data_IF_563403177164
#
_entry.id   IF_563403177164
#
_cell.length_a   1.000
_cell.length_b   1.000
_cell.length_c   1.000
_cell.angle_alpha   90.00
_cell.angle_beta   90.00
_cell.angle_gamma   90.00
#
_symmetry.space_group_name_H-M   'P 1'
#
loop_
_entity.id
_entity.type
_entity.pdbx_description
1 polymer ?
#
# COMPACT_ATOMS: atom_id res chain seq x y z
N UNK A 1 50.11 12.65 -46.91
CA UNK A 1 50.10 13.69 -47.59
C UNK A 1 48.39 14.00 -46.85
N UNK A 2 48.08 15.21 -46.69
CA UNK A 2 47.04 15.92 -45.87
C UNK A 2 46.29 16.65 -46.80
N UNK A 3 45.12 16.66 -45.71
CA UNK A 3 43.76 17.38 -46.40
C UNK A 3 42.77 17.00 -45.76
N UNK A 4 41.24 17.78 -45.51
CA UNK A 4 41.25 19.21 -44.85
C UNK A 4 40.04 19.16 -44.36
N UNK A 5 40.52 20.30 -43.08
CA UNK A 5 39.31 20.64 -42.34
C UNK A 5 38.39 21.47 -42.98
N UNK A 6 36.92 21.16 -42.39
CA UNK A 6 36.01 22.18 -42.73
C UNK A 6 35.09 22.83 -41.32
N UNK A 7 35.21 24.34 -40.45
CA UNK A 7 34.74 24.28 -39.94
C UNK A 7 33.22 24.58 -40.05
N UNK A 8 32.38 24.56 -39.19
CA UNK A 8 30.92 25.24 -39.79
C UNK A 8 30.35 25.54 -38.05
N UNK A 9 29.36 26.90 -38.43
CA UNK A 9 29.51 27.92 -37.21
C UNK A 9 28.83 27.34 -36.35
N UNK A 10 28.87 28.43 -34.84
CA UNK A 10 28.09 28.32 -33.78
C UNK A 10 26.43 29.25 -34.38
N UNK A 11 25.76 28.49 -33.84
CA UNK A 11 24.54 30.17 -33.93
C UNK A 11 23.71 30.15 -32.47
N UNK A 12 24.22 30.87 -31.84
CA UNK A 12 23.93 30.89 -30.31
C UNK A 12 22.15 31.41 -30.41
N UNK A 13 21.28 31.07 -29.38
CA UNK A 13 19.95 31.50 -29.40
C UNK A 13 20.11 31.93 -27.78
N UNK A 14 20.15 32.96 -27.44
CA UNK A 14 19.75 33.90 -25.66
C UNK A 14 17.79 33.78 -25.86
N UNK A 15 18.04 32.76 -25.14
CA UNK A 15 16.45 32.74 -24.67
C UNK A 15 16.52 34.19 -23.68
N UNK A 16 15.60 34.73 -23.07
CA UNK A 16 15.21 35.66 -22.02
C UNK A 16 14.48 35.31 -20.76
N UNK A 17 14.72 34.78 -19.62
CA UNK A 17 13.93 35.14 -18.40
C UNK A 17 13.53 36.37 -18.39
N UNK A 18 11.96 35.70 -18.27
CA UNK A 18 11.06 36.53 -17.61
C UNK A 18 10.48 36.00 -16.69
N UNK A 19 11.05 37.17 -15.54
CA UNK A 19 10.76 36.98 -13.93
C UNK A 19 9.21 37.53 -13.53
N UNK A 20 8.30 36.31 -13.38
CA UNK A 20 7.43 36.56 -12.99
C UNK A 20 7.48 36.66 -11.29
N UNK A 21 6.68 37.91 -10.47
CA UNK A 21 6.56 37.78 -9.22
C UNK A 21 5.63 38.11 -9.22
N UNK A 22 5.15 36.77 -7.82
CA UNK A 22 3.94 36.28 -7.06
C UNK A 22 3.74 36.72 -6.42
N UNK A 23 2.90 38.23 -6.56
CA UNK A 23 2.61 38.72 -5.18
C UNK A 23 1.48 38.04 -4.14
N UNK A 24 2.03 38.26 -2.78
CA UNK A 24 0.95 37.72 -1.52
C UNK A 24 0.29 38.37 -1.66
N UNK A 25 -1.37 37.64 -1.19
CA UNK A 25 -2.26 38.47 -0.84
C UNK A 25 -2.59 37.86 0.63
N UNK A 26 -2.08 38.84 1.55
CA UNK A 26 -2.32 38.31 3.04
C UNK A 26 -3.91 39.16 3.46
N UNK A 27 -4.72 38.01 3.57
CA UNK A 27 -6.00 38.12 3.86
C UNK A 27 -6.13 38.23 5.69
N UNK A 28 -6.52 39.44 6.15
CA UNK A 28 -6.68 40.26 6.88
C UNK A 28 -8.17 39.67 7.78
N UNK A 29 -8.00 38.76 8.91
CA UNK A 29 -9.33 38.74 9.26
C UNK A 29 -9.69 39.89 10.31
N UNK A 30 -10.59 40.45 10.27
CA UNK A 30 -11.47 41.34 11.15
C UNK A 30 -12.00 40.23 11.99
N UNK A 31 -11.90 40.70 12.81
CA UNK A 31 -13.31 40.96 13.81
C UNK A 31 -14.03 41.29 14.06
N UNK A 32 -15.27 41.27 14.24
CA UNK A 32 -16.77 42.13 14.82
C UNK A 32 -17.08 41.63 16.19
N UNK A 33 -17.41 42.02 17.04
CA UNK A 33 -18.43 42.14 18.11
C UNK A 33 -19.44 42.72 17.92
N UNK A 34 -20.19 42.22 18.73
CA UNK A 34 -21.55 42.78 18.91
C UNK A 34 -22.59 43.88 18.43
N UNK A 35 -23.79 43.41 18.49
CA UNK A 35 -24.78 44.04 18.82
C UNK A 35 -26.25 43.26 19.14
N UNK A 36 -26.59 43.54 20.75
CA UNK A 36 -27.54 42.68 20.88
C UNK A 36 -29.20 43.39 20.56
N UNK A 37 -30.02 42.06 20.18
CA UNK A 37 -31.31 43.27 19.73
C UNK A 37 -32.42 41.64 19.33
N UNK A 38 -33.29 41.61 20.23
CA UNK A 38 -34.62 41.55 20.40
C UNK A 38 -35.16 39.66 19.93
N UNK A 39 -36.10 39.51 21.01
CA UNK A 39 -36.72 38.10 20.81
C UNK A 39 -37.80 38.56 19.99
N UNK A 40 -38.51 37.34 19.33
CA UNK A 40 -39.89 37.33 19.28
C UNK A 40 -39.49 35.59 18.55
N UNK A 41 -41.20 35.23 19.39
CA UNK A 41 -41.15 33.63 19.16
C UNK A 41 -42.16 33.34 18.28
N UNK A 42 -41.10 32.38 17.45
CA UNK A 42 -41.56 31.72 16.21
C UNK A 42 -42.09 29.92 16.84
N UNK A 43 -43.25 29.50 16.82
CA UNK A 43 -43.98 28.38 16.93
C UNK A 43 -43.28 26.96 16.28
N UNK A 44 -43.07 26.30 16.76
CA UNK A 44 -42.94 25.11 16.67
C UNK A 44 -43.17 24.34 14.95
N UNK A 45 -42.21 23.36 15.16
CA UNK A 45 -42.13 22.41 14.10
C UNK A 45 -41.44 21.54 14.72
N UNK A 46 -42.13 20.60 15.20
CA UNK A 46 -41.02 19.46 15.82
C UNK A 46 -40.67 18.19 14.75
N UNK A 47 -39.44 18.59 14.05
CA UNK A 47 -38.59 17.34 13.11
C UNK A 47 -38.07 16.80 14.59
N UNK A 48 -38.72 15.28 14.31
CA UNK A 48 -37.89 14.08 14.73
C UNK A 48 -36.25 14.59 14.71
N UNK A 49 -35.93 14.44 15.28
CA UNK A 49 -34.00 14.51 15.34
C UNK A 49 -34.02 13.18 15.26
N UNK A 50 -33.94 11.97 14.43
CA UNK A 50 -32.86 11.01 14.66
C UNK A 50 -31.88 11.04 15.21
N UNK A 51 -31.53 10.31 15.87
CA UNK A 51 -30.18 10.33 16.59
C UNK A 51 -29.40 9.91 15.66
N UNK A 52 -28.10 10.15 15.60
CA UNK A 52 -27.15 9.78 14.69
C UNK A 52 -26.92 8.54 14.77
N UNK A 53 -26.90 8.01 13.58
CA UNK A 53 -27.00 6.53 13.42
C UNK A 53 -25.39 5.99 13.48
N UNK A 54 -25.25 5.82 14.32
CA UNK A 54 -23.38 5.39 15.04
C UNK A 54 -23.34 4.51 13.93
N UNK A 55 -22.53 4.34 12.50
CA UNK A 55 -21.79 3.61 12.01
C UNK A 55 -20.82 2.76 12.74
N UNK A 56 -21.51 1.71 13.23
CA UNK A 56 -20.29 0.71 13.51
C UNK A 56 -19.50 -0.12 12.66
N UNK A 57 -18.44 -0.24 12.85
CA UNK A 57 -17.12 -1.11 12.14
C UNK A 57 -17.71 -2.46 11.78
N UNK A 58 -17.87 -3.21 11.12
CA UNK A 58 -18.30 -4.57 10.56
C UNK A 58 -18.03 -5.52 12.10
N UNK A 59 -18.58 -6.24 12.07
CA UNK A 59 -17.90 -7.27 13.15
C UNK A 59 -16.97 -8.08 12.89
N UNK A 60 -16.47 -8.38 14.02
CA UNK A 60 -14.87 -9.37 13.72
C UNK A 60 -15.14 -10.48 13.30
N UNK A 61 -14.53 -10.71 12.09
CA UNK A 61 -14.09 -11.99 11.30
C UNK A 61 -13.46 -13.08 12.19
N UNK A 62 -14.12 -14.62 12.17
CA UNK A 62 -13.73 -15.38 13.01
C UNK A 62 -12.82 -16.37 12.19
N UNK A 63 -11.05 -16.58 12.40
CA UNK A 63 -10.16 -17.00 11.56
C UNK A 63 -10.02 -18.69 12.46
N UNK A 64 -10.06 -19.35 11.43
CA UNK A 64 -9.32 -20.94 11.75
C UNK A 64 -7.69 -20.87 11.79
N UNK A 65 -7.65 -21.92 12.48
CA UNK A 65 -6.10 -22.36 12.75
C UNK A 65 -5.47 -22.36 11.37
N UNK A 66 -4.42 -21.77 11.00
CA UNK A 66 -3.61 -21.13 10.16
C UNK A 66 -2.79 -22.49 9.89
N UNK A 67 -2.60 -22.88 8.26
CA UNK A 67 -1.34 -24.01 8.18
C UNK A 67 -0.80 -23.58 6.86
N UNK A 68 0.35 -24.19 7.11
CA UNK A 68 1.60 -24.14 5.76
C UNK A 68 0.64 -24.89 4.63
N UNK A 69 0.66 -24.53 3.68
CA UNK A 69 -0.10 -24.95 2.02
C UNK A 69 0.92 -25.70 1.02
N UNK A 70 2.06 -24.74 1.42
CA UNK A 70 3.01 -25.12 0.37
C UNK A 70 4.05 -24.35 0.61
N UNK A 71 5.28 -24.78 -0.55
CA UNK A 71 6.50 -24.10 -0.29
C UNK A 71 6.77 -23.50 -1.46
N UNK A 72 7.15 -22.35 -2.03
CA UNK A 72 7.31 -21.66 -3.22
C UNK A 72 8.55 -22.64 -4.46
N UNK A 73 7.98 -23.04 -4.89
CA UNK A 73 8.97 -23.99 -6.27
C UNK A 73 10.01 -23.30 -6.75
N UNK A 74 10.11 -21.97 -6.99
CA UNK A 74 11.36 -21.06 -7.91
C UNK A 74 12.09 -20.81 -6.51
N UNK A 75 13.44 -21.42 -6.77
CA UNK A 75 14.12 -21.72 -5.83
C UNK A 75 15.25 -20.01 -5.90
N UNK A 76 15.11 -19.27 -6.70
CA UNK A 76 14.80 -17.78 -6.88
C UNK A 76 14.35 -16.82 -5.79
N UNK A 77 13.71 -17.49 -5.56
CA UNK A 77 12.61 -16.67 -3.98
C UNK A 77 13.31 -17.01 -3.37
N UNK A 78 13.86 -16.76 -2.27
CA UNK A 78 15.30 -16.83 -0.81
C UNK A 78 14.80 -15.89 -0.48
N UNK A 79 14.10 -14.62 0.01
CA UNK A 79 13.80 -14.14 0.72
C UNK A 79 12.39 -13.27 0.41
N UNK A 80 11.09 -14.09 0.54
CA UNK A 80 10.04 -13.32 -0.09
C UNK A 80 9.64 -12.37 1.15
N UNK A 81 9.55 -11.36 0.50
CA UNK A 81 9.07 -10.07 1.34
C UNK A 81 7.80 -9.79 1.37
N UNK A 82 7.40 -8.80 0.34
CA UNK A 82 5.95 -8.21 -0.25
C UNK A 82 5.02 -9.94 -0.82
N UNK A 83 4.14 -9.58 -0.20
CA UNK A 83 2.94 -10.57 -0.77
C UNK A 83 1.70 -10.08 -1.11
N UNK A 84 1.25 -10.35 -2.02
CA UNK A 84 -0.11 -10.04 -2.67
C UNK A 84 -0.95 -10.97 -3.38
N UNK A 85 -2.28 -11.53 -3.26
CA UNK A 85 -2.97 -11.90 -3.73
C UNK A 85 -3.57 -11.57 -5.09
N UNK A 86 -3.63 -12.19 -6.38
CA UNK A 86 -4.26 -11.53 -7.81
C UNK A 86 -5.32 -10.80 -7.48
N UNK A 87 -6.04 -9.55 -8.30
CA UNK A 87 -7.06 -8.93 -8.34
C UNK A 87 -7.52 -9.53 -9.91
N UNK A 88 -6.99 -10.01 -11.07
CA UNK A 88 -7.39 -10.59 -12.46
C UNK A 88 -6.86 -11.75 -12.78
N UNK A 89 -6.24 -12.52 -11.85
CA UNK A 89 -5.66 -14.08 -12.23
C UNK A 89 -6.16 -15.07 -10.95
N UNK A 90 -7.26 -15.17 -11.48
CA UNK A 90 -7.52 -16.77 -10.49
C UNK A 90 -6.73 -17.29 -9.55
N UNK A 91 -6.47 -17.20 -8.19
CA UNK A 91 -5.72 -18.29 -7.61
C UNK A 91 -4.00 -18.03 -7.54
N UNK A 92 -3.59 -16.85 -8.52
CA UNK A 92 -2.36 -16.52 -8.68
C UNK A 92 -1.82 -15.80 -7.28
N UNK A 93 -0.87 -15.36 -7.06
CA UNK A 93 0.21 -15.13 -6.02
C UNK A 93 1.43 -14.40 -6.41
N UNK A 94 1.79 -13.07 -6.19
CA UNK A 94 2.72 -12.45 -6.49
C UNK A 94 3.34 -11.84 -5.17
N UNK A 95 4.78 -12.11 -5.63
CA UNK A 95 5.97 -11.87 -4.13
C UNK A 95 7.35 -11.27 -5.06
N UNK A 96 7.83 -10.73 -3.75
CA UNK A 96 9.24 -10.12 -4.28
C UNK A 96 10.48 -10.86 -3.05
N UNK A 97 11.50 -10.88 -4.01
CA UNK A 97 12.66 -10.88 -2.89
C UNK A 97 13.00 -9.27 -2.00
N UNK A 98 13.08 -9.53 -0.86
CA UNK A 98 13.92 -8.68 -0.32
C UNK A 98 15.41 -7.78 -0.70
N UNK A 99 15.64 -6.54 -0.18
CA UNK A 99 17.30 -6.30 -0.77
C UNK A 99 18.16 -6.69 -1.43
N UNK A 100 18.60 -5.96 -2.12
CA UNK A 100 19.81 -6.67 -2.99
C UNK A 100 19.75 -7.38 -4.61
N UNK A 101 18.75 -7.25 -4.53
CA UNK A 101 18.42 -8.37 -5.70
C UNK A 101 17.83 -7.55 -7.06
N UNK A 102 17.74 -8.11 -7.69
CA UNK A 102 16.81 -7.05 -8.94
C UNK A 102 15.89 -7.06 -8.95
N UNK A 103 14.86 -5.72 -9.22
CA UNK A 103 13.79 -5.40 -9.44
C UNK A 103 12.66 -6.42 -9.86
N UNK A 104 11.84 -7.35 -9.25
CA UNK A 104 11.41 -8.63 -10.01
C UNK A 104 10.02 -8.95 -9.15
N UNK A 105 9.08 -9.79 -9.82
CA UNK A 105 8.06 -10.05 -9.26
C UNK A 105 8.06 -11.55 -9.64
N UNK A 106 7.48 -12.73 -9.30
CA UNK A 106 7.06 -13.54 -9.07
C UNK A 106 5.83 -13.70 -8.74
N UNK A 107 5.32 -14.46 -9.69
CA UNK A 107 4.03 -15.34 -9.79
C UNK A 107 4.29 -16.42 -9.06
N UNK A 108 3.09 -17.10 -8.70
CA UNK A 108 2.64 -18.45 -7.99
C UNK A 108 1.51 -18.68 -8.01
N UNK A 109 1.18 -20.03 -7.82
CA UNK A 109 -0.47 -20.23 -7.65
C UNK A 109 -0.64 -21.21 -6.06
N UNK A 110 -1.51 -21.29 -5.71
CA UNK A 110 -1.81 -21.91 -3.67
C UNK A 110 -0.81 -22.88 -3.45
N UNK A 111 -0.50 -23.76 -4.61
CA UNK A 111 0.61 -25.33 -4.46
C UNK A 111 1.89 -24.65 -4.54
N UNK A 112 2.47 -23.50 -4.62
CA UNK A 112 3.40 -22.68 -4.70
C UNK A 112 4.27 -23.02 -5.75
N UNK A 113 3.49 -23.56 -6.81
CA UNK A 113 3.80 -23.42 -8.55
C UNK A 113 4.06 -22.13 -9.06
N UNK A 114 5.41 -22.30 -9.49
CA UNK A 114 5.74 -20.71 -10.29
C UNK A 114 5.16 -20.79 -11.48
N UNK A 115 4.55 -19.90 -11.73
CA UNK A 115 3.96 -19.42 -13.02
C UNK A 115 4.42 -18.51 -13.99
N UNK A 116 5.37 -17.55 -13.50
CA UNK A 116 5.88 -16.44 -14.25
C UNK A 116 7.27 -15.53 -13.16
N UNK A 117 7.79 -15.49 -14.20
CA UNK A 117 9.21 -14.41 -13.41
C UNK A 117 9.28 -12.99 -14.44
N UNK A 118 8.77 -11.75 -13.93
CA UNK A 118 8.78 -10.45 -14.40
C UNK A 118 9.72 -9.49 -13.65
N UNK A 119 10.61 -8.96 -14.43
CA UNK A 119 11.66 -7.84 -14.71
C UNK A 119 10.74 -6.90 -14.66
N UNK A 120 10.63 -6.20 -13.48
CA UNK A 120 10.13 -4.85 -13.80
C UNK A 120 11.06 -3.64 -13.90
N UNK A 121 10.62 -2.58 -15.05
CA UNK A 121 11.16 -1.56 -15.27
C UNK A 121 11.81 -0.40 -13.76
N UNK A 122 12.42 -0.65 -12.53
CA UNK A 122 12.17 0.22 -11.71
C UNK A 122 13.24 -0.03 -11.43
N UNK A 123 14.06 1.04 -10.01
CA UNK A 123 14.68 0.74 -9.51
C UNK A 123 14.68 -0.13 -8.20
N UNK A 124 15.76 -0.66 -7.25
CA UNK A 124 15.55 -1.86 -5.88
C UNK A 124 16.72 -1.53 -5.39
N UNK A 125 16.95 -0.90 -4.32
CA UNK A 125 17.72 -0.22 -3.75
C UNK A 125 17.09 -1.16 -2.05
N UNK A 126 16.16 -1.48 -1.66
CA UNK A 126 15.34 -1.85 -0.67
C UNK A 126 14.10 -2.32 -0.72
N UNK A 127 13.25 -3.05 -1.15
CA UNK A 127 11.79 -3.11 -1.16
C UNK A 127 11.34 -4.30 -0.33
N UNK A 128 10.31 -3.88 0.47
CA UNK A 128 10.45 -4.39 1.40
C UNK A 128 8.51 -5.10 1.10
N UNK A 129 7.91 -4.25 0.91
CA UNK A 129 6.57 -4.72 0.74
C UNK A 129 5.90 -4.44 -0.88
N UNK A 130 4.86 -5.66 -1.11
CA UNK A 130 3.83 -5.18 -2.30
C UNK A 130 1.85 -5.08 -1.94
N UNK A 131 1.32 -4.55 -2.44
CA UNK A 131 -0.11 -4.67 -2.82
C UNK A 131 -0.30 -5.23 -4.39
N UNK A 132 -1.78 -5.34 -3.93
CA UNK A 132 -2.89 -5.64 -5.41
C UNK A 132 -3.71 -5.33 -5.17
N UNK A 133 -4.03 -4.53 -6.03
CA UNK A 133 -5.51 -3.84 -5.66
C UNK A 133 -6.54 -3.62 -7.20
N UNK A 134 -8.01 -3.66 -7.24
CA UNK A 134 -8.59 -3.72 -7.61
C UNK A 134 -9.06 -2.18 -7.91
N UNK A 135 -9.15 -1.39 -8.76
CA UNK A 135 -9.80 -0.06 -8.87
C UNK A 135 -10.71 0.20 -10.15
N UNK A 136 -11.55 0.02 -10.18
CA UNK A 136 -12.35 0.04 -11.15
C UNK A 136 -12.90 -1.39 -11.80
N UNK A 137 -12.09 -1.30 -13.13
CA UNK A 137 -11.99 -2.45 -14.06
C UNK A 137 -10.92 -3.06 -13.79
N UNK A 138 -9.78 -2.29 -13.46
CA UNK A 138 -8.30 -2.46 -13.62
C UNK A 138 -7.80 -3.14 -12.43
N UNK A 139 -7.03 -4.14 -12.25
CA UNK A 139 -5.99 -4.44 -11.30
C UNK A 139 -4.62 -4.04 -11.37
N UNK A 140 -3.94 -3.40 -10.58
CA UNK A 140 -2.50 -2.88 -9.79
C UNK A 140 -1.48 -3.56 -8.93
N UNK A 141 -0.71 -3.32 -9.20
CA UNK A 141 0.30 -4.08 -8.27
C UNK A 141 1.13 -2.91 -7.52
N UNK A 142 1.13 -2.91 -6.58
CA UNK A 142 2.05 -1.60 -6.02
C UNK A 142 3.42 -2.13 -5.41
N UNK A 143 4.41 -2.13 -5.87
CA UNK A 143 6.32 -2.50 -5.35
C UNK A 143 6.52 -1.00 -4.64
N UNK A 144 7.16 -1.51 -3.27
CA UNK A 144 7.44 -0.20 -2.11
C UNK A 144 9.06 -0.74 -1.84
N UNK A 145 9.82 0.34 -2.56
CA UNK A 145 10.93 0.58 -2.23
C UNK A 145 11.52 1.65 -1.26
N UNK A 146 11.39 0.88 0.30
CA UNK A 146 10.62 1.76 1.37
C UNK A 146 12.03 1.13 2.63
N UNK A 147 12.60 0.19 2.30
CA UNK A 147 13.60 -0.25 3.34
C UNK A 147 14.58 0.98 3.41
N UNK A 148 14.56 1.23 4.69
CA UNK A 148 15.87 1.55 5.15
C UNK A 148 16.38 2.13 6.70
N UNK A 149 16.79 0.54 6.29
CA UNK A 149 17.86 0.75 8.21
C UNK A 149 18.36 1.22 8.87
N UNK A 150 18.77 2.49 8.16
CA UNK A 150 19.77 3.29 9.01
C UNK A 150 19.11 4.55 8.79
N UNK A 151 17.59 4.99 8.27
CA UNK A 151 17.12 5.67 8.39
C UNK A 151 17.98 7.39 7.56
N UNK A 152 18.64 6.94 6.48
CA UNK A 152 19.46 7.83 5.99
C UNK A 152 19.41 8.43 4.40
N UNK A 153 18.55 7.55 3.73
CA UNK A 153 17.42 8.01 2.97
C UNK A 153 17.43 9.29 2.40
N UNK A 154 17.60 9.78 1.40
CA UNK A 154 16.80 11.42 1.21
C UNK A 154 15.57 11.35 0.36
N UNK A 155 15.00 9.91 -0.22
CA UNK A 155 13.60 10.31 -1.33
C UNK A 155 13.47 8.25 -1.18
N UNK A 156 12.47 7.91 -1.18
CA UNK A 156 11.95 6.38 -1.43
C UNK A 156 11.14 6.76 -2.61
N UNK A 157 11.38 5.51 -3.24
CA UNK A 157 9.95 5.28 -4.52
C UNK A 157 9.18 3.62 -4.41
N UNK A 158 8.09 4.25 -4.71
CA UNK A 158 7.00 3.19 -5.18
C UNK A 158 6.31 3.29 -6.14
N UNK A 159 6.70 1.69 -7.12
CA UNK A 159 6.27 1.14 -8.55
C UNK A 159 4.87 0.73 -8.74
N UNK A 160 4.39 1.66 -9.15
CA UNK A 160 2.79 1.21 -9.45
C UNK A 160 3.01 0.94 -10.77
N UNK A 161 1.97 -0.29 -11.93
CA UNK A 161 1.74 -0.89 -12.58
C UNK A 161 1.05 -1.42 -12.90
N UNK A 162 0.09 -1.58 -13.98
CA UNK A 162 -1.17 -2.62 -14.26
C UNK A 162 -0.97 -3.94 -13.71
N UNK A 163 -2.16 -4.94 -13.21
CA UNK A 163 -1.37 -6.06 -13.02
C UNK A 163 -1.36 -7.02 -14.46
N UNK A 164 -0.09 -7.85 -14.93
CA UNK A 164 -0.40 -8.47 -15.46
C UNK A 164 -0.77 -9.82 -16.06
N UNK A 165 -1.62 -9.87 -16.75
CA UNK A 165 -2.44 -11.55 -17.17
C UNK A 165 -1.27 -12.66 -17.25
N UNK A 166 -1.28 -13.62 -16.51
CA UNK A 166 -0.64 -14.82 -15.70
C UNK A 166 -1.34 -15.98 -16.93
N UNK A 167 -0.51 -16.23 -17.83
CA UNK A 167 -1.16 -17.27 -18.48
C UNK A 167 -0.37 -19.07 -17.64
N UNK A 168 -1.46 -20.09 -17.54
CA UNK A 168 -1.34 -21.05 -17.13
C UNK A 168 -0.19 -22.00 -17.71
N UNK A 169 -0.50 -21.96 -18.96
CA UNK A 169 0.03 -22.45 -20.16
C UNK A 169 1.73 -22.15 -20.71
N UNK A 170 1.66 -21.14 -20.27
CA UNK A 170 3.25 -19.91 -20.55
C UNK A 170 4.18 -20.05 -19.64
N UNK A 171 4.76 -21.20 -19.35
CA UNK A 171 6.59 -20.73 -18.05
C UNK A 171 7.34 -20.27 -19.08
N UNK A 172 7.82 -18.85 -19.53
CA UNK A 172 8.22 -18.47 -20.66
C UNK A 172 9.71 -18.66 -19.75
N UNK A 173 11.07 -19.34 -20.59
CA UNK A 173 12.27 -19.68 -20.40
C UNK A 173 12.93 -18.04 -19.99
N UNK A 174 12.28 -16.87 -20.03
CA UNK A 174 12.86 -15.71 -19.73
C UNK A 174 12.12 -14.99 -19.71
N UNK A 175 12.56 -14.44 -17.80
CA UNK A 175 11.34 -13.14 -17.49
C UNK A 175 10.90 -12.23 -18.55
N UNK A 176 9.23 -12.19 -18.57
CA UNK A 176 8.46 -10.76 -19.28
C UNK A 176 9.19 -9.52 -18.49
N UNK A 177 9.29 -8.53 -19.32
CA UNK A 177 9.37 -7.18 -19.13
C UNK A 177 7.99 -6.56 -18.72
N UNK A 178 8.13 -5.50 -16.84
CA UNK A 178 6.88 -4.76 -16.86
C UNK A 178 7.12 -3.49 -17.01
N UNK A 179 6.92 -2.60 -17.62
CA UNK A 179 6.51 -0.90 -17.60
C UNK A 179 5.86 -0.97 -16.05
N UNK A 180 6.28 0.32 -15.17
CA UNK A 180 6.21 0.53 -14.19
C UNK A 180 6.12 2.10 -14.07
N UNK A 181 5.27 2.84 -12.98
CA UNK A 181 5.14 4.27 -12.64
C UNK A 181 6.05 4.21 -11.55
N UNK A 182 7.16 5.48 -11.94
CA UNK A 182 7.72 5.81 -10.18
C UNK A 182 6.90 6.81 -9.73
N UNK A 183 6.88 6.50 -8.57
CA UNK A 183 6.32 7.72 -7.83
C UNK A 183 7.55 7.60 -6.66
N UNK A 184 8.27 8.82 -6.96
CA UNK A 184 9.39 9.46 -5.98
C UNK A 184 8.66 9.86 -4.86
N UNK A 185 9.27 9.53 -3.67
CA UNK A 185 8.37 9.92 -2.06
C UNK A 185 9.35 10.69 -1.39
N UNK A 186 8.91 11.72 -0.46
CA UNK A 186 9.44 11.98 1.12
C UNK A 186 8.92 11.77 2.16
N UNK A 187 9.16 11.07 3.10
CA UNK A 187 8.32 11.97 4.55
C UNK A 187 8.60 13.03 4.68
N UNK A 188 7.10 13.62 5.20
CA UNK A 188 7.03 14.71 6.05
C UNK A 188 8.22 15.32 7.31
N UNK A 189 8.64 14.66 7.95
CA UNK A 189 9.16 14.85 9.25
C UNK A 189 10.85 13.82 9.39
N UNK A 190 10.99 13.54 8.08
CA UNK A 190 12.68 13.17 7.86
C UNK A 190 12.18 11.36 7.56
N UNK A 191 13.71 11.06 7.59
CA UNK A 191 13.70 9.06 6.66
C UNK A 191 13.46 8.42 7.79
N UNK A 192 12.96 7.52 7.39
CA UNK A 192 12.09 5.99 7.86
C UNK A 192 12.31 4.89 7.10
N UNK A 193 12.75 4.24 8.41
CA UNK A 193 12.68 2.65 8.24
C UNK A 193 11.16 2.32 7.90
N UNK A 194 10.64 1.78 6.46
CA UNK A 194 9.19 1.67 6.16
C UNK A 194 9.66 -0.05 5.40
N UNK A 195 8.15 -1.24 5.96
CA UNK A 195 8.46 -2.05 5.50
C UNK A 195 6.80 -2.85 5.78
N UNK A 196 5.82 -1.63 5.26
CA UNK A 196 4.80 -2.12 4.99
C UNK A 196 4.21 -0.98 4.01
N UNK A 197 3.67 -1.67 3.16
CA UNK A 197 2.69 -0.67 2.13
C UNK A 197 1.03 -1.26 1.47
N UNK A 198 0.20 -0.74 1.66
CA UNK A 198 -0.68 -1.12 0.97
C UNK A 198 -1.68 0.01 0.09
N UNK A 199 -2.99 -0.49 -0.41
CA UNK A 199 -3.63 0.56 -1.06
C UNK A 199 -4.93 0.63 -0.69
N UNK A 200 -5.86 1.40 -0.35
CA UNK A 200 -7.05 1.40 -0.68
C UNK A 200 -7.86 1.34 -1.36
N UNK A 201 -8.57 0.49 -1.95
CA UNK A 201 -9.56 0.02 -2.64
C UNK A 201 -10.55 0.76 -3.50
N UNK A 202 -11.02 1.19 -2.32
CA UNK A 202 -12.22 2.87 -2.30
C UNK A 202 -11.49 4.33 -3.22
N UNK A 203 -10.60 4.32 -2.48
CA UNK A 203 -10.05 5.80 -2.81
C UNK A 203 -8.14 6.06 -3.27
N UNK A 204 -7.86 4.75 -3.67
CA UNK A 204 -6.77 4.72 -4.77
C UNK A 204 -5.37 5.18 -3.84
N UNK A 205 -5.81 5.36 -2.47
CA UNK A 205 -4.79 6.37 -1.50
C UNK A 205 -3.73 5.48 -0.86
N UNK A 206 -2.12 5.84 -0.92
CA UNK A 206 -1.47 4.69 -0.65
C UNK A 206 -1.10 4.79 1.05
N UNK A 207 -0.81 3.94 2.06
CA UNK A 207 -0.90 3.91 3.25
C UNK A 207 0.70 2.75 2.97
N UNK A 208 0.92 4.02 4.68
CA UNK A 208 2.70 3.02 4.85
C UNK A 208 3.01 2.98 6.29
N UNK A 209 3.57 2.31 6.61
CA UNK A 209 3.64 1.99 8.02
C UNK A 209 5.15 2.02 8.57
N UNK A 210 5.81 2.66 8.96
CA UNK A 210 7.49 2.45 9.55
C UNK A 210 7.56 1.46 10.57
N UNK A 211 8.91 0.63 10.23
CA UNK A 211 8.79 -0.09 11.43
C UNK A 211 10.43 0.67 12.32
N UNK A 212 9.76 0.23 13.40
CA UNK A 212 10.73 0.52 14.36
C UNK A 212 10.48 -0.60 15.52
N UNK A 213 11.62 -0.57 16.42
CA UNK A 213 12.26 -1.73 17.51
C UNK A 213 11.22 -1.12 18.34
N UNK A 214 10.59 0.94 18.28
CA UNK A 214 9.99 1.05 19.71
C UNK A 214 8.41 -0.31 19.52
N UNK A 215 7.83 0.89 21.06
CA UNK A 215 6.54 0.10 20.73
C UNK A 215 5.16 0.91 19.97
N UNK A 216 6.19 1.51 18.82
CA UNK A 216 5.08 2.13 18.58
C UNK A 216 5.18 2.84 17.22
N UNK A 217 4.79 2.58 15.82
CA UNK A 217 4.79 2.74 14.45
C UNK A 217 4.17 3.91 13.81
N UNK A 218 4.61 4.58 12.99
CA UNK A 218 3.67 5.38 11.81
C UNK A 218 3.08 5.06 11.30
N UNK A 219 1.84 5.44 10.98
CA UNK A 219 1.19 5.35 10.00
C UNK A 219 1.45 6.64 8.49
N UNK A 220 1.65 6.49 7.27
CA UNK A 220 1.67 7.56 6.34
C UNK A 220 0.61 7.38 5.39
N UNK A 221 0.19 8.33 4.78
CA UNK A 221 -0.13 8.38 3.42
C UNK A 221 -0.17 9.48 2.61
N UNK A 222 -0.03 8.59 1.19
CA UNK A 222 0.08 9.64 -0.18
C UNK A 222 -0.98 9.39 -1.23
N UNK A 223 -1.58 10.12 -2.25
CA UNK A 223 -2.34 10.13 -2.59
C UNK A 223 -1.49 9.20 -3.99
N UNK A 224 -1.99 7.82 -4.43
CA UNK A 224 -1.93 7.32 -5.24
C UNK A 224 -2.50 7.54 -7.12
N UNK A 225 -1.93 7.27 -7.97
CA UNK A 225 -1.88 7.33 -9.56
C UNK A 225 -3.41 7.77 -9.73
N UNK A 226 -4.77 7.23 -8.83
CA UNK A 226 -5.48 7.22 -9.05
C UNK A 226 -6.56 7.88 -8.28
N UNK A 227 -5.74 8.37 -7.13
CA UNK A 227 -6.67 9.12 -6.36
C UNK A 227 -7.07 10.33 -6.53
N UNK A 228 -7.88 11.10 -5.88
CA UNK A 228 -8.17 12.73 -5.33
C UNK A 228 -6.78 12.88 -5.00
N UNK A 229 -5.90 14.44 -5.99
CA UNK A 229 -5.26 15.06 -5.53
C UNK A 229 -3.83 14.50 -6.33
N UNK A 230 -3.73 13.80 -7.01
CA UNK A 230 -2.47 12.98 -7.96
C UNK A 230 -2.50 14.12 -8.58
N UNK A 231 -1.08 14.25 -8.92
CA UNK A 231 -0.77 15.45 -10.15
C UNK A 231 -0.98 14.65 -11.83
N UNK A 232 -1.44 15.57 -12.19
CA UNK A 232 -1.72 14.82 -14.30
C UNK A 232 -0.65 14.85 -14.66
N UNK A 233 0.56 15.08 -14.55
CA UNK A 233 2.06 14.66 -14.81
C UNK A 233 2.64 13.79 -14.33
N UNK A 234 2.09 13.69 -12.93
CA UNK A 234 3.08 12.66 -11.86
C UNK A 234 3.98 12.87 -10.95
N UNK A 235 4.18 12.44 -10.12
CA UNK A 235 5.67 12.93 -9.28
C UNK A 235 7.27 12.64 -10.41
N UNK A 236 8.09 13.64 -10.04
CA UNK A 236 9.49 13.17 -10.58
C UNK A 236 10.36 13.50 -8.97
N UNK A 237 11.39 12.90 -9.51
CA UNK A 237 12.89 12.77 -8.76
C UNK A 237 12.82 14.29 -7.87
N UNK A 238 12.21 15.39 -9.02
CA UNK A 238 13.04 16.82 -8.56
C UNK A 238 12.07 17.61 -7.49
N UNK A 239 10.67 17.01 -7.96
CA UNK A 239 9.17 17.37 -7.18
C UNK A 239 8.38 15.96 -6.55
N UNK A 240 9.26 15.76 -5.31
CA UNK A 240 8.50 13.95 -5.32
C UNK A 240 7.54 14.59 -4.22
N UNK A 241 6.29 13.34 -3.90
CA UNK A 241 5.27 12.96 -3.12
C UNK A 241 5.56 13.79 -1.71
N UNK A 242 4.59 13.66 -0.95
CA UNK A 242 4.95 13.62 0.56
C UNK A 242 3.73 12.62 1.45
N UNK A 243 4.68 12.10 1.50
CA UNK A 243 3.89 11.11 2.83
C UNK A 243 3.72 11.59 4.31
N UNK A 244 2.47 11.94 4.20
CA UNK A 244 2.09 13.11 5.63
C UNK A 244 1.44 11.40 6.45
N UNK A 245 2.10 11.71 8.07
CA UNK A 245 1.76 10.97 8.90
C UNK A 245 0.03 11.07 9.61
N UNK A 246 -0.25 10.67 9.82
CA UNK A 246 -2.17 10.40 10.11
C UNK A 246 -2.36 9.25 10.96
N UNK A 247 -1.47 8.62 11.37
CA UNK A 247 -1.45 7.67 12.52
C UNK A 247 -0.71 7.52 13.24
N UNK A 248 -0.90 6.77 14.35
CA UNK A 248 0.54 5.91 15.45
C UNK A 248 -0.44 4.76 16.21
N UNK A 249 0.13 3.62 15.64
CA UNK A 249 0.10 2.32 16.28
C UNK A 249 0.60 1.84 17.25
N UNK A 250 0.02 1.00 18.21
CA UNK A 250 0.52 0.52 19.14
C UNK A 250 1.16 -0.99 18.91
N UNK A 251 2.20 -0.98 17.99
CA UNK A 251 2.77 -2.66 17.39
C UNK A 251 4.37 -2.30 16.96
N UNK A 252 4.82 -3.28 17.76
CA UNK A 252 6.69 -3.09 17.43
C UNK A 252 6.63 -3.89 16.50
N UNK A 253 7.70 -3.93 15.68
CA UNK A 253 8.35 -4.65 14.72
C UNK A 253 7.57 -4.80 13.29
N UNK A 254 6.74 -3.99 12.32
CA UNK A 254 5.79 -4.02 11.83
C UNK A 254 7.09 -4.41 10.33
N UNK A 255 6.31 -5.76 8.95
CA UNK A 255 7.25 -6.24 8.61
C UNK A 255 5.94 -6.02 7.32
N UNK A 256 4.70 -5.79 7.21
CA UNK A 256 3.59 -5.93 6.21
C UNK A 256 2.69 -4.97 6.37
N UNK A 257 1.58 -5.01 4.95
CA UNK A 257 0.36 -4.53 5.50
C UNK A 257 -0.69 -4.70 4.19
N UNK A 258 -2.04 -5.19 4.41
CA UNK A 258 -2.58 -5.09 3.17
C UNK A 258 -4.00 -4.40 3.74
N UNK A 259 -4.84 -4.28 2.69
CA UNK A 259 -6.23 -3.65 2.86
C UNK A 259 -7.51 -4.90 2.24
N UNK A 260 -8.14 -5.30 2.89
CA UNK A 260 -9.20 -5.86 2.42
C UNK A 260 -9.50 -6.04 1.17
N UNK A 261 -10.24 -6.85 -0.25
CA UNK A 261 -10.55 -6.38 -1.30
C UNK A 261 -11.57 -5.36 -1.31
N UNK A 262 -12.69 -5.45 -0.29
CA UNK A 262 -14.05 -4.71 0.33
C UNK A 262 -13.73 -3.41 0.98
N UNK A 263 -12.65 -3.12 1.16
CA UNK A 263 -12.03 -1.57 1.45
C UNK A 263 -12.39 -1.58 3.35
N UNK A 264 -12.60 -2.80 3.94
CA UNK A 264 -13.13 -2.81 5.46
C UNK A 264 -12.38 -3.18 6.01
N UNK A 265 -11.29 -3.66 6.06
CA UNK A 265 -10.60 -4.07 7.15
C UNK A 265 -9.01 -4.13 6.42
N UNK A 266 -8.26 -3.70 7.56
CA UNK A 266 -6.53 -3.76 7.29
C UNK A 266 -5.65 -4.54 7.63
N UNK A 267 -4.52 -5.45 7.51
CA UNK A 267 -3.83 -5.91 7.94
C UNK A 267 -2.53 -5.70 8.10
N UNK A 268 -2.11 -5.42 9.58
CA UNK A 268 -0.81 -4.46 9.92
C UNK A 268 0.12 -5.87 10.59
N UNK A 269 0.91 -6.57 9.70
CA UNK A 269 2.00 -8.28 9.83
C UNK A 269 3.00 -7.34 11.14
N UNK A 270 3.10 -8.40 11.97
CA UNK A 270 4.87 -8.51 12.39
C UNK A 270 5.23 -9.57 12.44
N UNK A 271 6.03 -10.40 12.56
CA UNK A 271 7.21 -11.31 12.79
C UNK A 271 6.51 -12.89 13.23
N UNK A 272 5.84 -12.19 13.95
CA UNK A 272 4.97 -13.09 14.71
C UNK A 272 3.22 -13.38 14.57
N UNK A 273 2.30 -11.79 14.88
CA UNK A 273 1.71 -12.28 14.33
C UNK A 273 0.73 -10.95 13.81
N UNK A 274 -0.37 -10.79 13.41
CA UNK A 274 -1.37 -9.53 12.49
C UNK A 274 -1.92 -8.79 13.80
N UNK A 275 -2.40 -7.63 13.00
CA UNK A 275 -3.48 -7.18 13.58
C UNK A 275 -4.18 -6.28 12.56
N UNK A 276 -5.25 -6.61 12.91
CA UNK A 276 -6.32 -6.09 12.20
C UNK A 276 -7.34 -4.94 12.72
N UNK A 277 -7.76 -4.44 11.48
CA UNK A 277 -8.16 -2.73 11.87
C UNK A 277 -9.71 -2.96 11.01
N UNK A 278 -10.74 -2.43 11.30
CA UNK A 278 -12.04 -2.10 10.67
C UNK A 278 -12.21 -0.95 10.95
N UNK A 279 -13.07 -0.78 9.73
CA UNK A 279 -13.60 0.67 9.68
C UNK A 279 -15.09 0.83 9.10
N UNK A 280 -15.72 1.52 9.76
CA UNK A 280 -17.23 2.05 9.21
C UNK A 280 -17.52 2.47 7.80
N UNK A 281 -18.42 2.04 6.85
CA UNK A 281 -18.57 2.79 6.35
C UNK A 281 -18.19 3.83 5.44
N UNK A 282 -18.26 4.70 6.07
CA UNK A 282 -17.56 6.53 6.08
C UNK A 282 -16.61 7.06 6.82
N UNK A 283 -15.78 5.65 7.61
CA UNK A 283 -14.92 6.04 8.29
C UNK A 283 -13.73 6.42 7.31
N UNK A 284 -12.55 6.96 7.57
CA UNK A 284 -11.62 7.26 7.25
C UNK A 284 -10.70 5.92 7.53
N UNK A 285 -9.58 6.04 7.24
CA UNK A 285 -8.49 4.72 7.42
C UNK A 285 -7.93 5.75 8.49
N UNK A 286 -7.29 6.60 9.00
CA UNK A 286 -7.18 7.82 10.49
C UNK A 286 -7.78 7.94 11.28
N UNK A 287 -9.15 7.67 11.23
CA UNK A 287 -10.03 7.68 12.11
C UNK A 287 -9.68 5.88 13.14
N UNK A 288 -9.88 4.96 12.15
CA UNK A 288 -10.01 3.31 12.24
C UNK A 288 -8.53 2.98 12.81
N UNK A 289 -7.49 3.49 12.31
CA UNK A 289 -6.13 3.33 13.02
C UNK A 289 -5.98 4.38 14.08
N UNK A 290 -6.38 5.00 14.30
CA UNK A 290 -6.52 5.65 16.20
C UNK A 290 -7.77 4.70 17.24
N UNK A 291 -7.84 3.14 16.52
CA UNK A 291 -8.71 2.37 17.60
C UNK A 291 -7.28 1.21 17.62
N UNK A 292 -7.27 0.67 18.88
CA UNK A 292 -7.03 -0.73 19.16
C UNK A 292 -7.15 -1.77 17.92
N UNK A 293 -5.93 -2.14 17.21
CA UNK A 293 -5.89 -2.99 16.26
C UNK A 293 -6.23 -4.48 17.27
N UNK A 294 -7.22 -4.89 16.44
CA UNK A 294 -7.44 -6.74 17.01
C UNK A 294 -6.40 -7.64 16.29
N UNK A 295 -5.57 -7.86 17.97
CA UNK A 295 -4.42 -8.82 17.43
C UNK A 295 -4.74 -10.59 17.05
N UNK A 296 -4.17 -10.98 16.11
CA UNK A 296 -4.82 -12.44 15.46
C UNK A 296 -3.45 -12.84 15.88
N UNK A 297 -3.15 -14.31 15.96
CA UNK A 297 -2.12 -14.89 15.98
C UNK A 297 -2.22 -15.87 15.14
N UNK A 298 -1.05 -16.14 14.34
CA UNK A 298 -0.56 -16.33 12.90
C UNK A 298 0.23 -17.46 13.14
N UNK A 299 0.26 -18.36 11.93
CA UNK A 299 1.36 -19.46 12.21
C UNK A 299 2.39 -18.97 12.83
N UNK A 300 3.21 -20.11 13.51
CA UNK A 300 4.65 -19.64 13.69
C UNK A 300 5.67 -19.87 12.10
N UNK A 301 6.57 -18.70 11.98
CA UNK A 301 7.30 -18.61 10.88
C UNK A 301 8.46 -18.15 11.39
N UNK A 302 9.50 -18.33 10.80
CA UNK A 302 10.82 -18.44 10.69
C UNK A 302 11.26 -16.70 11.23
N UNK A 303 11.00 -16.02 9.84
CA UNK A 303 11.13 -14.36 9.88
C UNK A 303 9.55 -14.12 9.09
N UNK A 304 8.68 -14.04 9.53
CA UNK A 304 7.48 -13.45 8.67
C UNK A 304 7.14 -12.14 8.48
N UNK A 305 7.26 -11.97 6.83
CA UNK A 305 7.31 -10.65 6.68
C UNK A 305 6.31 -11.00 5.41
N UNK A 306 5.75 -11.42 4.16
CA UNK A 306 4.51 -10.94 3.57
C UNK A 306 2.89 -11.07 4.08
N UNK A 307 2.11 -10.72 4.25
CA UNK A 307 0.76 -10.48 4.80
C UNK A 307 0.04 -10.50 3.31
N UNK A 308 -1.00 -10.77 2.83
CA UNK A 308 -2.38 -10.66 1.73
C UNK A 308 -3.73 -11.27 2.52
N UNK A 309 -4.79 -10.56 2.33
CA UNK A 309 -6.28 -10.84 2.18
C UNK A 309 -5.71 -11.56 1.16
N UNK A 310 -6.57 -12.86 1.10
CA UNK A 310 -7.05 -13.30 -0.84
C UNK A 310 -8.20 -12.86 -1.17
N UNK A 311 -7.85 -13.38 -2.42
CA UNK A 311 -8.80 -12.28 -3.66
C UNK A 311 -10.23 -12.07 -3.04
N UNK A 312 -11.12 -12.57 -2.32
CA UNK A 312 -12.70 -12.78 -1.34
C UNK A 312 -12.44 -12.21 -0.35
N UNK A 313 -11.10 -11.84 -0.10
CA UNK A 313 -11.15 -11.86 1.58
C UNK A 313 -11.61 -12.68 2.52
N UNK A 314 -11.68 -14.16 1.85
CA UNK A 314 -12.19 -15.17 3.01
C UNK A 314 -11.05 -16.07 3.51
N UNK A 315 -9.75 -15.71 3.31
CA UNK A 315 -8.43 -15.75 3.83
C UNK A 315 -7.20 -15.00 3.95
N UNK A 316 -6.37 -15.44 4.97
CA UNK A 316 -5.54 -14.49 4.80
C UNK A 316 -4.10 -15.32 4.44
N UNK A 317 -3.28 -14.93 3.53
CA UNK A 317 -2.23 -15.36 3.20
C UNK A 317 -0.63 -14.82 3.81
N UNK A 318 0.14 -15.75 3.79
CA UNK A 318 1.11 -15.24 4.41
C UNK A 318 2.48 -16.06 3.86
N UNK A 319 3.61 -15.82 3.72
CA UNK A 319 4.85 -15.92 3.37
C UNK A 319 5.89 -15.62 4.55
N UNK A 320 6.94 -15.93 4.38
CA UNK A 320 8.40 -16.05 5.29
C UNK A 320 9.91 -16.40 4.56
N UNK A 321 11.02 -15.43 4.55
CA UNK A 321 12.01 -15.76 4.49
C UNK A 321 12.48 -16.70 4.90
N UNK A 322 13.74 -16.99 4.38
CA UNK A 322 14.70 -18.50 4.02
C UNK A 322 13.76 -19.29 2.95
N UNK A 323 14.13 -19.73 1.94
CA UNK A 323 14.16 -20.68 0.99
C UNK A 323 14.42 -21.97 1.76
N UNK A 324 13.53 -23.12 1.54
CA UNK A 324 12.06 -23.26 0.25
C UNK A 324 11.41 -21.92 1.53
N UNK A 325 10.74 -20.71 1.09
CA UNK A 325 10.32 -19.78 1.51
C UNK A 325 8.45 -20.69 1.35
N UNK A 326 7.83 -20.44 2.51
CA UNK A 326 6.42 -21.39 3.00
C UNK A 326 5.43 -20.47 2.49
N UNK A 327 4.11 -21.07 1.96
CA UNK A 327 3.04 -20.21 2.00
C UNK A 327 1.89 -20.87 2.78
N UNK A 328 1.64 -19.98 4.20
CA UNK A 328 0.21 -20.42 4.90
C UNK A 328 -1.16 -19.36 4.40
N UNK A 329 -1.98 -20.13 5.01
CA UNK A 329 -3.15 -19.84 4.77
C UNK A 329 -4.40 -20.17 6.04
N UNK A 330 -5.00 -18.84 6.20
CA UNK A 330 -5.74 -18.85 7.73
C UNK A 330 -7.09 -18.33 7.27
N UNK A 331 -7.60 -19.48 7.14
CA UNK A 331 -9.22 -19.37 6.89
C UNK A 331 -9.97 -18.38 7.95
N UNK A 332 -10.86 -18.18 6.52
CA UNK A 332 -11.91 -17.43 7.42
C UNK A 332 -13.38 -18.66 8.19
N UNK A 333 -13.57 -18.50 9.46
CA UNK A 333 -14.58 -19.50 9.57
C UNK A 333 -15.98 -19.21 9.18
N UNK A 334 -16.78 -19.74 8.44
CA UNK A 334 -18.05 -19.38 8.86
C UNK A 334 -19.05 -19.58 9.70
N UNK A 335 -19.85 -18.69 10.00
CA UNK A 335 -20.61 -19.08 10.62
C UNK A 335 -21.47 -19.59 10.36
N UNK A 336 -21.48 -21.08 11.09
CA UNK A 336 -22.64 -22.53 10.81
C UNK A 336 -24.17 -21.34 11.72
N UNK A 337 -25.11 -20.57 10.76
CA UNK A 337 -26.11 -20.37 10.69
C UNK A 337 -26.86 -21.06 11.61
N UNK A 338 -27.34 -21.04 12.99
CA UNK A 338 -28.06 -21.50 13.75
C UNK A 338 -28.65 -22.22 12.84
N UNK A 339 -28.57 -23.70 12.56
CA UNK A 339 -29.81 -25.06 11.69
C UNK A 339 -30.70 -24.68 12.53
N UNK A 340 -31.57 -24.32 12.60
CA UNK A 340 -33.08 -24.51 12.98
C UNK A 340 -33.23 -26.00 12.51
N UNK A 341 -33.19 -27.10 13.50
CA UNK A 341 -33.26 -28.34 12.66
C UNK A 341 -34.78 -28.27 12.89
N UNK A 342 -35.87 -28.19 11.68
CA UNK A 342 -37.36 -28.82 11.85
C UNK A 342 -37.40 -30.80 11.93
#
# INVERSE_FOLDING_TARGET
MPGQRRSGAKAGRTGRWAALAFALAAASFASCRGAEGGAAPATGGGGEGGEPIEKKPPAPIQYGEGKRIAHLANGAIDESSGLAASRCNPGVFWTHNDSGGRPRLYAFNRKGESLGVFDVRAGAIDWEDMAAVKIKETSYLLAADVGDNFSLRGQYALYWLEEPEVAEEEKPAVPRRLDAEAIPFVYEDGSHNCEAAAVDPATGAIYLVSKRKAATCKVYTLPGPLAEGWPEDGYTAGEPARAVAVATLRIPTVTAMDISPDGRRALVGTYADAYEYARAEDETWPEAFGREGRRLAMPARRKGEGISYGPDGRAIYLTSEYAPCPLFEVPVLENKADGKDE
#
